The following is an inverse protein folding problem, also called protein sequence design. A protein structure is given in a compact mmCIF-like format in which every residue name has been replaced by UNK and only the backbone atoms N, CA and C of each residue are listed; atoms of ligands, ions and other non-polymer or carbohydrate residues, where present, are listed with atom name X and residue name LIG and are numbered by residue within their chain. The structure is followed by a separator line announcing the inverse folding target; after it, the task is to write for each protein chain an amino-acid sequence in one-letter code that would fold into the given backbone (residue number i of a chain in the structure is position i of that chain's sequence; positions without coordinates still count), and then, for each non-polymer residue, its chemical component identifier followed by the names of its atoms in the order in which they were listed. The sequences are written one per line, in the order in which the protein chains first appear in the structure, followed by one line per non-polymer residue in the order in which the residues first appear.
data_IF_023145233993
#
_entry.id   IF_023145233993
#
_cell.length_a   1.000
_cell.length_b   1.000
_cell.length_c   1.000
_cell.angle_alpha   90.00
_cell.angle_beta   90.00
_cell.angle_gamma   90.00
#
_symmetry.space_group_name_H-M   'P 1'
#
loop_
_entity.id
_entity.type
_entity.pdbx_description
1 polymer ?
#
# COMPACT_ATOMS: atom_id res chain seq x y z
N UNK A 1 15.16 28.68 4.31
CA UNK A 1 14.21 28.79 5.47
C UNK A 1 13.08 29.66 5.01
N UNK A 2 13.20 30.01 3.57
CA UNK A 2 11.83 29.96 3.05
C UNK A 2 10.68 29.47 2.99
N UNK A 3 10.46 28.21 3.16
CA UNK A 3 9.65 27.13 2.73
C UNK A 3 8.75 26.99 4.37
N UNK A 4 9.16 27.12 5.48
CA UNK A 4 8.45 27.12 6.58
C UNK A 4 7.50 28.68 6.51
N UNK A 5 7.84 29.71 6.23
CA UNK A 5 6.87 31.11 6.21
C UNK A 5 6.28 30.87 5.09
N UNK A 6 6.30 30.13 4.13
CA UNK A 6 5.47 29.60 2.77
C UNK A 6 4.46 28.83 3.14
N UNK A 7 4.84 27.68 4.01
CA UNK A 7 3.75 26.89 4.80
C UNK A 7 2.59 28.23 5.55
N UNK A 8 3.11 28.86 6.27
CA UNK A 8 2.49 29.10 7.51
C UNK A 8 1.96 30.07 6.80
N UNK A 9 1.93 31.11 5.81
CA UNK A 9 1.23 31.98 4.80
C UNK A 9 -0.19 31.14 3.95
N UNK A 10 -0.34 29.51 3.79
CA UNK A 10 -1.47 28.96 3.34
C UNK A 10 -2.29 28.84 4.57
N UNK A 11 -1.90 28.76 6.14
CA UNK A 11 -2.97 28.70 6.94
C UNK A 11 -3.09 29.91 8.07
N UNK A 12 -4.11 30.10 8.78
CA UNK A 12 -4.15 31.11 10.10
C UNK A 12 -4.01 30.16 11.36
N UNK A 13 -3.87 29.04 11.41
CA UNK A 13 -3.87 27.90 12.28
C UNK A 13 -2.32 27.33 12.97
N UNK A 14 -1.36 27.75 11.74
CA UNK A 14 -0.12 26.97 12.19
C UNK A 14 1.35 28.25 11.74
N UNK A 15 1.84 28.59 12.51
CA UNK A 15 2.85 29.33 12.67
C UNK A 15 4.39 29.09 11.99
N UNK A 16 5.09 29.68 11.40
CA UNK A 16 5.98 29.10 10.92
C UNK A 16 7.34 28.65 12.10
N UNK A 17 7.35 29.01 13.42
CA UNK A 17 7.63 28.69 14.38
C UNK A 17 7.39 26.87 15.05
N UNK A 18 6.27 26.75 14.40
CA UNK A 18 5.73 25.27 14.41
C UNK A 18 6.19 24.35 13.37
N UNK A 19 6.72 24.84 12.85
CA UNK A 19 7.27 24.27 11.47
C UNK A 19 8.40 23.66 11.66
N UNK A 20 8.98 24.82 12.47
CA UNK A 20 10.59 24.90 12.66
C UNK A 20 11.01 23.46 13.95
N UNK A 21 9.79 23.95 14.46
CA UNK A 21 9.86 22.82 15.98
C UNK A 21 9.48 21.44 16.10
N UNK A 22 8.95 21.11 14.43
CA UNK A 22 8.70 19.55 14.23
C UNK A 22 9.78 18.63 14.24
N UNK A 23 9.16 17.67 15.67
CA UNK A 23 9.99 16.57 15.50
C UNK A 23 10.54 16.02 14.42
N UNK A 24 11.91 15.01 14.10
CA UNK A 24 11.95 13.53 13.06
C UNK A 24 10.69 13.18 12.71
N UNK A 25 10.45 12.61 11.72
CA UNK A 25 9.57 12.05 11.27
C UNK A 25 7.78 12.63 11.80
N UNK A 26 7.77 13.89 12.51
CA UNK A 26 6.12 14.17 12.08
C UNK A 26 6.19 14.96 10.85
N UNK A 27 4.86 15.41 10.26
CA UNK A 27 4.44 16.12 9.35
C UNK A 27 3.61 16.84 9.64
N UNK A 28 3.03 17.61 9.09
CA UNK A 28 1.58 18.65 8.74
C UNK A 28 1.41 18.51 7.61
N UNK A 29 0.40 17.85 6.71
CA UNK A 29 -0.13 17.86 5.61
C UNK A 29 -1.85 18.70 5.43
N UNK A 30 -2.19 19.45 4.17
CA UNK A 30 -2.95 19.51 3.82
C UNK A 30 -4.02 18.98 3.30
N UNK A 31 -5.04 18.44 3.51
CA UNK A 31 -6.19 17.14 3.00
C UNK A 31 -7.17 17.89 2.91
N UNK A 32 -7.78 17.89 1.38
CA UNK A 32 -9.03 18.05 1.33
C UNK A 32 -10.25 17.09 2.12
N UNK A 33 -10.96 17.56 2.79
CA UNK A 33 -11.99 16.70 3.63
C UNK A 33 -13.41 16.98 2.39
N UNK A 34 -14.49 16.38 2.94
CA UNK A 34 -15.63 16.69 1.83
C UNK A 34 -16.14 17.74 1.18
N UNK A 35 -16.40 18.08 0.51
CA UNK A 35 -16.65 19.55 -0.50
C UNK A 35 -14.96 19.90 -0.61
N UNK A 36 -15.29 21.15 -1.35
CA UNK A 36 -13.96 22.01 -1.45
C UNK A 36 -13.55 22.44 -0.09
N UNK A 37 -13.15 21.90 1.25
CA UNK A 37 -12.85 22.00 2.40
C UNK A 37 -11.45 22.09 2.86
N UNK A 38 -10.28 22.38 2.88
CA UNK A 38 -9.48 22.00 3.10
C UNK A 38 -8.64 22.19 5.05
N UNK A 39 -8.35 20.73 5.27
CA UNK A 39 -8.02 20.84 6.83
C UNK A 39 -6.78 20.92 7.10
N UNK A 40 -5.73 21.31 7.88
CA UNK A 40 -4.68 20.80 8.11
C UNK A 40 -4.65 19.73 8.94
N UNK A 41 -3.87 18.97 8.94
CA UNK A 41 -4.28 17.71 10.07
C UNK A 41 -2.17 17.31 10.26
N UNK A 42 -1.84 17.09 11.60
CA UNK A 42 -0.62 16.45 12.16
C UNK A 42 -0.73 15.40 11.78
N UNK A 43 0.99 14.45 11.23
CA UNK A 43 0.92 12.87 11.04
C UNK A 43 2.03 12.69 11.48
N UNK A 44 2.49 11.13 12.26
CA UNK A 44 3.59 10.54 12.12
C UNK A 44 4.14 9.67 10.86
N UNK A 45 5.00 10.07 10.49
CA UNK A 45 5.43 8.75 9.34
C UNK A 45 6.50 7.73 9.79
N UNK A 46 6.45 6.75 9.65
CA UNK A 46 7.43 5.52 10.30
C UNK A 46 8.83 5.99 9.45
N UNK A 47 9.83 6.12 10.36
CA UNK A 47 11.31 6.02 10.20
C UNK A 47 12.01 4.69 8.77
N UNK A 48 12.68 5.20 8.13
CA UNK A 48 13.25 3.86 7.15
C UNK A 48 13.62 3.12 7.83
N UNK A 49 12.82 1.71 7.67
CA UNK A 49 13.18 0.45 7.95
C UNK A 49 14.95 0.44 7.37
N UNK A 50 15.30 -0.22 8.56
CA UNK A 50 16.98 -1.17 8.24
C UNK A 50 17.04 -1.65 7.06
N UNK A 51 18.31 -1.21 5.75
CA UNK A 51 18.27 -1.85 4.92
C UNK A 51 18.49 -3.16 5.20
N UNK A 52 17.78 -4.33 5.38
CA UNK A 52 18.28 -5.74 5.54
C UNK A 52 18.64 -6.50 4.21
N UNK A 53 19.63 -6.38 4.50
CA UNK A 53 20.66 -7.32 3.42
C UNK A 53 20.71 -8.80 3.70
N UNK A 54 20.01 -9.46 5.36
CA UNK A 54 19.99 -10.74 5.55
C UNK A 54 18.44 -11.30 4.77
N UNK A 55 18.58 -12.37 4.37
CA UNK A 55 17.54 -12.84 3.53
C UNK A 55 16.73 -14.12 4.52
N UNK A 56 17.85 -14.77 4.85
CA UNK A 56 17.28 -15.76 6.41
C UNK A 56 16.46 -14.91 7.81
N UNK A 57 17.06 -13.85 7.64
CA UNK A 57 15.70 -13.14 9.03
C UNK A 57 15.06 -12.48 8.09
N UNK A 58 14.73 -12.29 6.98
CA UNK A 58 13.63 -12.13 6.12
C UNK A 58 12.82 -13.47 5.92
N UNK A 59 13.01 -14.47 5.73
CA UNK A 59 12.38 -15.77 5.68
C UNK A 59 11.86 -16.16 7.28
N UNK A 60 12.42 -16.13 8.48
CA UNK A 60 11.81 -16.49 9.97
C UNK A 60 10.58 -15.36 10.35
N UNK A 61 11.14 -14.25 10.06
CA UNK A 61 10.29 -13.05 9.94
C UNK A 61 8.91 -13.61 9.95
N UNK A 62 8.94 -13.83 8.30
CA UNK A 62 7.93 -14.07 7.58
C UNK A 62 7.31 -15.59 8.02
N UNK A 63 8.14 -16.30 8.46
CA UNK A 63 7.10 -17.73 8.43
C UNK A 63 6.85 -17.45 10.35
N UNK A 64 7.32 -16.78 10.93
CA UNK A 64 6.75 -16.47 12.47
C UNK A 64 5.34 -15.75 12.13
N UNK A 65 5.02 -14.41 11.15
CA UNK A 65 4.32 -13.67 11.09
C UNK A 65 2.69 -14.88 10.13
N UNK A 66 3.63 -15.22 9.27
CA UNK A 66 2.45 -15.84 8.33
C UNK A 66 2.43 -17.36 8.13
N UNK A 67 3.60 -18.01 8.48
CA UNK A 67 3.53 -19.60 8.59
C UNK A 67 2.41 -19.85 9.33
N UNK A 68 2.48 -21.37 8.64
CA UNK A 68 1.15 -22.49 9.20
C UNK A 68 1.99 -23.72 9.34
N UNK A 69 1.54 -24.42 10.24
CA UNK A 69 1.98 -25.92 10.27
C UNK A 69 1.58 -26.48 9.26
N UNK A 70 2.90 -27.76 8.84
CA UNK A 70 2.54 -28.61 7.79
C UNK A 70 1.67 -29.46 7.42
N UNK A 71 1.18 -29.77 9.16
CA UNK A 71 -0.06 -30.71 8.96
C UNK A 71 -1.61 -29.98 9.02
N UNK A 72 -1.67 -28.66 9.42
CA UNK A 72 -2.62 -27.89 8.83
C UNK A 72 -3.18 -27.62 6.96
N UNK A 73 -2.03 -27.31 7.09
CA UNK A 73 -1.47 -26.86 5.46
C UNK A 73 -2.16 -28.44 4.30
N UNK A 74 -1.25 -29.45 4.64
CA UNK A 74 -1.90 -30.50 4.06
C UNK A 74 -3.10 -31.21 4.47
N UNK A 75 -3.54 -30.55 5.26
CA UNK A 75 -5.27 -31.33 5.49
C UNK A 75 -6.07 -30.63 4.98
N UNK A 76 -5.99 -29.40 4.57
CA UNK A 76 -6.87 -27.98 3.67
C UNK A 76 -6.48 -28.50 2.31
N UNK A 77 -5.36 -28.59 2.09
CA UNK A 77 -5.08 -29.05 0.48
C UNK A 77 -5.75 -30.31 0.27
N UNK A 78 -5.52 -31.28 1.02
CA UNK A 78 -6.57 -32.69 0.80
C UNK A 78 -8.15 -32.39 0.35
N UNK A 79 -8.54 -31.61 1.43
CA UNK A 79 -10.32 -30.76 1.63
C UNK A 79 -10.24 -29.90 0.80
N UNK A 80 -9.26 -29.17 -0.35
CA UNK A 80 -9.77 -28.77 -1.34
C UNK A 80 -9.62 -29.43 -2.78
N UNK A 81 -8.81 -30.51 -2.68
CA UNK A 81 -8.66 -31.60 -4.08
C UNK A 81 -10.01 -32.52 -4.11
N UNK A 82 -10.32 -33.24 -2.80
CA UNK A 82 -11.72 -33.72 -2.57
C UNK A 82 -12.49 -32.77 -2.72
N UNK A 83 -12.79 -31.45 -2.74
CA UNK A 83 -14.11 -30.82 -3.21
C UNK A 83 -14.07 -30.50 -4.76
N UNK A 84 -13.29 -31.06 -5.06
CA UNK A 84 -12.96 -30.55 -6.50
C UNK A 84 -13.81 -31.50 -7.38
N UNK A 85 -14.88 -31.40 -7.07
CA UNK A 85 -15.96 -32.23 -8.29
C UNK A 85 -16.13 -30.85 -8.91
N UNK A 86 -15.68 -31.13 -10.39
CA UNK A 86 -16.14 -30.34 -11.57
C UNK A 86 -15.35 -28.96 -11.95
N UNK A 87 -14.88 -28.09 -12.54
CA UNK A 87 -15.07 -27.10 -12.93
C UNK A 87 -16.57 -27.16 -13.57
N UNK A 88 -17.67 -26.84 -13.29
CA UNK A 88 -18.68 -25.86 -14.31
C UNK A 88 -18.03 -25.04 -14.97
N UNK A 89 -18.13 -25.65 -16.39
CA UNK A 89 -17.27 -24.44 -17.37
C UNK A 89 -18.46 -23.36 -17.59
N UNK A 90 -17.89 -22.88 -16.92
CA UNK A 90 -18.73 -21.09 -16.84
C UNK A 90 -17.37 -20.30 -17.92
N UNK A 91 -17.96 -20.63 -19.26
CA UNK A 91 -17.08 -20.18 -20.10
C UNK A 91 -17.64 -18.54 -19.96
N UNK A 92 -17.07 -18.11 -19.57
CA UNK A 92 -16.87 -16.36 -19.56
C UNK A 92 -16.33 -16.46 -20.72
N UNK A 93 -17.30 -16.31 -22.20
CA UNK A 93 -17.24 -15.66 -23.51
C UNK A 93 -16.63 -14.28 -23.29
N UNK A 94 -15.25 -14.04 -22.60
CA UNK A 94 -15.08 -12.72 -22.48
C UNK A 94 -13.52 -12.84 -21.70
N UNK A 95 -12.55 -13.48 -22.02
CA UNK A 95 -11.48 -13.67 -22.48
C UNK A 95 -10.87 -13.29 -23.57
N UNK A 96 -10.97 -11.30 -23.54
CA UNK A 96 -10.78 -10.67 -24.21
C UNK A 96 -9.68 -11.23 -25.00
N UNK A 97 -9.36 -11.87 -26.13
CA UNK A 97 -8.06 -11.76 -27.29
C UNK A 97 -7.31 -10.84 -27.56
N UNK A 98 -7.29 -10.05 -26.72
CA UNK A 98 -6.83 -8.75 -27.23
C UNK A 98 -5.24 -8.27 -25.64
N UNK A 99 -4.95 -9.50 -25.02
CA UNK A 99 -3.42 -9.33 -24.62
C UNK A 99 -2.65 -9.17 -25.70
N UNK A 100 -2.44 -8.12 -26.09
CA UNK A 100 -1.36 -8.20 -27.04
C UNK A 100 -1.72 -6.63 -28.00
N UNK A 101 -0.36 -5.83 -28.52
CA UNK A 101 -0.15 -4.73 -29.08
C UNK A 101 -0.70 -4.76 -29.85
N UNK A 102 -1.66 -3.89 -30.52
CA UNK A 102 -2.21 -4.14 -31.93
C UNK A 102 -1.56 -3.33 -33.05
N UNK A 103 -1.11 -3.66 -33.86
CA UNK A 103 -0.48 -2.87 -34.89
C UNK A 103 -1.72 -1.77 -35.77
N UNK A 104 -1.14 -0.37 -35.72
CA UNK A 104 -2.23 0.43 -36.57
C UNK A 104 -2.04 -0.22 -37.40
N UNK A 105 -3.42 -0.48 -38.08
CA UNK A 105 -3.38 -0.26 -39.74
C UNK A 105 -3.49 1.35 -40.35
N UNK A 106 -2.84 1.94 -41.19
CA UNK A 106 -2.84 3.01 -41.96
C UNK A 106 -4.13 2.87 -42.53
N UNK A 107 -5.07 3.86 -42.67
CA UNK A 107 -6.17 4.02 -43.51
C UNK A 107 -5.27 5.04 -44.49
#
# INVERSE_FOLDING_TARGET
MSDAHEIARQTTELSAEDIYSLPPYQVYAKIPMFGNHYKWISGQTNPLSPATRDGSKIFLNSLLKYGAPLEEVERELIELSLTKKQPTAQQSTDFSQNLGRRKKGNA
#
